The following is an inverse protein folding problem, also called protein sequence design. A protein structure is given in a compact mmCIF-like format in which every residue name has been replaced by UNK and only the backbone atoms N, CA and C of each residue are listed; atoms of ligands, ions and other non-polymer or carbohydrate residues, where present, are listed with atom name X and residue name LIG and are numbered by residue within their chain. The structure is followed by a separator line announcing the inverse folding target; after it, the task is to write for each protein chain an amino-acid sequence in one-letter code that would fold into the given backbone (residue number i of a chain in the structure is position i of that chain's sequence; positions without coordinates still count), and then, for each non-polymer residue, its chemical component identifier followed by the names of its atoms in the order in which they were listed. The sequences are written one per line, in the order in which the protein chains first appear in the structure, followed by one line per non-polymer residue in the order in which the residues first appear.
data_IF_645852094679
#
_entry.id   IF_645852094679
#
_cell.length_a   1.000
_cell.length_b   1.000
_cell.length_c   1.000
_cell.angle_alpha   90.00
_cell.angle_beta   90.00
_cell.angle_gamma   90.00
#
_symmetry.space_group_name_H-M   'P 1'
#
loop_
_entity.id
_entity.type
_entity.pdbx_description
1 polymer ?
#
# COMPACT_ATOMS: atom_id res chain seq x y z
N UNK A 1 -24.47 -13.79 -19.06
CA UNK A 1 -23.44 -13.04 -19.26
C UNK A 1 -23.34 -12.02 -17.96
N UNK A 2 -22.58 -11.84 -17.30
CA UNK A 2 -22.10 -11.33 -16.23
C UNK A 2 -21.06 -10.00 -16.89
N UNK A 3 -21.24 -9.04 -16.80
CA UNK A 3 -20.23 -7.76 -17.55
C UNK A 3 -19.54 -6.86 -16.25
N UNK A 4 -18.28 -6.98 -16.00
CA UNK A 4 -17.77 -6.35 -14.83
C UNK A 4 -17.61 -4.82 -15.32
N UNK A 5 -17.15 -3.60 -14.18
CA UNK A 5 -16.76 -2.59 -14.77
C UNK A 5 -16.04 -2.25 -13.72
N UNK A 6 -14.98 -1.80 -14.40
CA UNK A 6 -13.75 -0.85 -13.16
C UNK A 6 -14.10 0.16 -13.03
N UNK A 7 -14.23 0.93 -11.67
CA UNK A 7 -14.89 2.37 -11.24
C UNK A 7 -13.43 2.57 -10.65
N UNK A 8 -12.79 3.16 -11.79
CA UNK A 8 -11.19 4.19 -10.87
C UNK A 8 -11.08 5.36 -10.20
N UNK A 9 -10.32 5.27 -9.69
CA UNK A 9 -10.09 6.20 -8.43
C UNK A 9 -10.31 8.12 -9.37
N UNK A 10 -10.96 9.00 -9.61
CA UNK A 10 -10.55 10.38 -9.47
C UNK A 10 -11.43 11.05 -8.61
N UNK A 11 -10.28 12.00 -8.01
CA UNK A 11 -11.29 12.64 -6.77
C UNK A 11 -12.36 13.17 -6.26
N UNK A 12 -12.90 13.52 -7.66
CA UNK A 12 -13.96 14.80 -7.55
C UNK A 12 -15.34 14.00 -8.31
N UNK A 13 -15.27 12.16 -8.58
CA UNK A 13 -15.88 11.65 -9.47
C UNK A 13 -17.21 11.03 -8.94
N UNK A 14 -17.54 10.55 -7.44
CA UNK A 14 -18.07 9.91 -6.69
C UNK A 14 -19.84 10.67 -6.72
N UNK A 15 -20.10 11.68 -6.74
CA UNK A 15 -21.23 12.30 -7.12
C UNK A 15 -21.72 13.01 -8.27
N UNK A 16 -21.12 12.93 -9.48
CA UNK A 16 -20.97 13.51 -10.84
C UNK A 16 -21.36 12.12 -11.70
N UNK A 17 -20.66 10.67 -11.23
CA UNK A 17 -20.38 10.11 -12.23
C UNK A 17 -21.54 9.09 -11.58
N UNK A 18 -22.39 9.26 -10.24
CA UNK A 18 -23.32 8.23 -9.52
C UNK A 18 -24.48 8.75 -10.06
N UNK A 19 -24.24 10.34 -10.05
CA UNK A 19 -25.60 10.92 -10.98
C UNK A 19 -26.02 10.65 -12.07
N UNK A 20 -24.90 10.58 -12.77
CA UNK A 20 -24.68 10.43 -14.30
C UNK A 20 -24.56 8.71 -14.99
N UNK A 21 -24.83 7.93 -13.92
CA UNK A 21 -24.65 5.82 -14.13
C UNK A 21 -26.23 6.43 -14.17
N UNK A 22 -26.71 5.96 -15.09
CA UNK A 22 -27.89 5.19 -15.46
C UNK A 22 -27.96 4.14 -15.13
N UNK A 23 -28.18 3.23 -13.86
CA UNK A 23 -28.35 2.05 -13.54
C UNK A 23 -29.32 1.45 -14.11
N UNK A 24 -30.70 1.76 -14.27
CA UNK A 24 -31.63 1.81 -15.16
C UNK A 24 -31.33 1.16 -16.98
N UNK A 25 -30.15 1.66 -17.30
CA UNK A 25 -29.88 1.04 -18.78
C UNK A 25 -28.77 -0.09 -18.84
N UNK A 26 -28.26 -0.49 -17.90
CA UNK A 26 -27.41 -1.68 -17.04
C UNK A 26 -27.79 -2.28 -16.16
N UNK A 27 -28.35 -3.70 -16.42
CA UNK A 27 -29.14 -4.78 -15.78
C UNK A 27 -28.13 -5.10 -14.47
N UNK A 28 -27.40 -4.16 -14.03
CA UNK A 28 -26.19 -4.82 -13.17
C UNK A 28 -27.19 -5.24 -11.77
N UNK A 29 -27.10 -6.50 -11.26
CA UNK A 29 -27.52 -6.65 -9.76
C UNK A 29 -26.40 -7.05 -8.94
N UNK A 30 -25.58 -6.56 -9.14
CA UNK A 30 -24.50 -7.01 -8.29
C UNK A 30 -22.98 -5.33 -8.50
N UNK A 31 -22.56 -4.66 -7.78
CA UNK A 31 -21.36 -4.22 -7.67
C UNK A 31 -20.75 -4.32 -6.70
N UNK A 32 -18.95 -4.48 -7.19
CA UNK A 32 -18.02 -4.98 -6.18
C UNK A 32 -16.91 -3.80 -6.37
N UNK A 33 -16.33 -3.40 -4.87
CA UNK A 33 -15.98 -2.17 -4.97
C UNK A 33 -14.58 -2.58 -4.40
N UNK A 34 -13.29 -2.26 -5.00
CA UNK A 34 -11.95 -2.83 -4.61
C UNK A 34 -11.12 -1.77 -3.84
N UNK A 35 -10.40 -1.74 -2.65
CA UNK A 35 -9.82 -0.48 -2.15
C UNK A 35 -10.07 -0.43 -0.61
N UNK A 36 -8.98 0.62 -0.30
CA UNK A 36 -8.96 1.13 1.02
C UNK A 36 -10.04 2.28 1.96
N UNK A 37 -10.18 2.01 2.88
CA UNK A 37 -10.95 3.56 3.21
C UNK A 37 -11.82 5.01 2.22
N UNK A 38 -11.02 5.22 1.33
CA UNK A 38 -11.07 6.33 0.63
C UNK A 38 -12.48 6.04 -0.69
N UNK A 39 -11.92 4.22 -1.08
CA UNK A 39 -12.99 3.78 -1.62
C UNK A 39 -14.02 3.35 -0.81
N UNK A 40 -14.07 2.26 0.35
CA UNK A 40 -15.11 1.87 0.88
C UNK A 40 -16.15 3.34 1.57
N UNK A 41 -15.43 4.33 1.56
CA UNK A 41 -16.24 5.71 1.88
C UNK A 41 -17.24 6.23 0.49
N UNK A 42 -16.59 5.50 -0.50
CA UNK A 42 -17.43 5.77 -1.84
C UNK A 42 -18.44 4.62 -1.84
N UNK A 43 -18.43 3.38 -1.11
CA UNK A 43 -19.23 2.36 -1.65
C UNK A 43 -20.38 2.82 -0.61
N UNK A 44 -19.99 3.13 0.69
CA UNK A 44 -21.23 3.62 1.45
C UNK A 44 -22.27 4.42 0.90
N UNK A 45 -21.57 5.54 0.00
CA UNK A 45 -22.61 6.63 -0.45
C UNK A 45 -23.10 5.83 -1.80
N UNK A 46 -22.56 5.00 -2.58
CA UNK A 46 -23.08 3.94 -3.91
C UNK A 46 -24.34 3.28 -3.23
N UNK A 47 -24.34 2.62 -1.94
CA UNK A 47 -25.30 1.94 -1.11
C UNK A 47 -26.46 2.58 -1.26
N UNK A 48 -26.29 3.82 0.04
CA UNK A 48 -27.07 5.13 0.00
C UNK A 48 -27.89 5.29 -1.36
N UNK A 49 -27.45 5.86 -2.23
CA UNK A 49 -27.96 6.20 -3.85
C UNK A 49 -28.92 4.96 -4.14
N UNK A 50 -28.16 3.63 -4.18
CA UNK A 50 -29.10 2.66 -4.82
C UNK A 50 -29.95 2.68 -4.14
N UNK A 51 -30.10 2.55 -2.59
CA UNK A 51 -31.18 2.27 -1.39
C UNK A 51 -32.21 3.43 -1.78
N UNK A 52 -31.91 4.77 -1.92
CA UNK A 52 -32.39 6.23 -2.27
C UNK A 52 -33.34 5.89 -3.54
N UNK A 53 -32.80 5.31 -4.66
CA UNK A 53 -33.80 4.84 -5.87
C UNK A 53 -34.22 3.43 -5.85
N UNK A 54 -34.35 2.90 -4.87
CA UNK A 54 -34.95 1.45 -4.72
C UNK A 54 -34.56 0.95 -5.25
N UNK A 55 -33.10 0.91 -5.88
CA UNK A 55 -32.61 -0.26 -6.92
C UNK A 55 -32.11 -1.41 -6.31
N UNK A 56 -32.71 -2.68 -6.92
CA UNK A 56 -32.66 -4.12 -6.85
C UNK A 56 -30.88 -4.38 -6.77
N UNK A 57 -29.50 -3.56 -6.28
CA UNK A 57 -28.60 -3.34 -6.66
C UNK A 57 -27.48 -4.36 -5.72
N UNK A 58 -26.79 -5.33 -5.09
CA UNK A 58 -26.33 -5.48 -4.31
C UNK A 58 -24.66 -4.93 -4.40
N UNK A 59 -24.47 -4.24 -3.36
CA UNK A 59 -23.26 -3.25 -3.45
C UNK A 59 -22.04 -3.77 -2.66
N UNK A 60 -20.74 -4.56 -2.68
CA UNK A 60 -20.13 -5.05 -2.04
C UNK A 60 -19.08 -4.57 -1.54
N UNK A 61 -18.41 -4.34 -0.91
CA UNK A 61 -17.00 -3.50 -0.46
C UNK A 61 -15.90 -4.63 -0.17
N UNK A 62 -14.52 -4.80 -0.52
CA UNK A 62 -13.39 -5.77 -0.53
C UNK A 62 -12.76 -4.88 -0.28
N UNK A 63 -12.37 -4.93 0.94
CA UNK A 63 -11.01 -3.95 1.61
C UNK A 63 -9.54 -4.33 0.92
N UNK A 64 -9.03 -3.69 0.34
CA UNK A 64 -7.30 -3.50 -0.14
C UNK A 64 -6.85 -2.50 0.03
N UNK A 65 -5.81 -3.05 1.41
CA UNK A 65 -4.46 -2.05 1.62
C UNK A 65 -3.35 -2.99 1.34
N UNK A 66 -2.12 -2.43 1.02
CA UNK A 66 -0.96 -3.32 0.69
C UNK A 66 0.07 -3.18 2.17
N UNK A 67 -0.47 -1.48 3.29
CA UNK A 67 0.12 -1.23 4.07
C UNK A 67 -0.45 -2.58 5.61
N UNK A 68 -0.97 -3.68 5.53
CA UNK A 68 -1.85 -4.47 6.13
C UNK A 68 -1.92 -3.25 7.38
N UNK A 69 -3.10 -2.78 7.01
CA UNK A 69 -3.97 -1.79 8.11
C UNK A 69 -5.32 -1.86 8.39
N UNK A 70 -5.37 -3.37 8.39
CA UNK A 70 -7.01 -3.58 8.51
C UNK A 70 -7.42 -4.44 9.76
N UNK A 71 -7.75 -3.75 10.93
CA UNK A 71 -7.89 -3.96 12.15
C UNK A 71 -8.34 -5.37 12.59
N UNK A 72 -9.14 -6.22 11.52
CA UNK A 72 -10.02 -7.01 11.36
C UNK A 72 -9.81 -8.00 11.31
N UNK A 73 -8.37 -8.47 10.01
CA UNK A 73 -7.71 -9.45 9.80
C UNK A 73 -5.92 -9.69 9.79
N UNK A 74 -5.49 -10.74 9.68
CA UNK A 74 -4.26 -10.74 9.78
C UNK A 74 -3.69 -9.92 8.56
N UNK A 75 -3.71 -10.40 7.62
CA UNK A 75 -3.23 -9.99 6.30
C UNK A 75 -4.27 -9.42 5.40
N UNK A 76 -3.59 -8.67 4.66
CA UNK A 76 -4.53 -8.26 3.53
C UNK A 76 -4.22 -8.35 1.95
N UNK A 77 -4.92 -8.14 0.89
CA UNK A 77 -4.55 -8.96 -0.55
C UNK A 77 -3.63 -7.99 -0.67
N UNK A 78 -2.33 -8.40 -0.70
CA UNK A 78 -1.33 -7.94 -1.86
C UNK A 78 0.17 -7.92 -0.63
N UNK A 79 -0.07 -8.19 0.50
CA UNK A 79 1.08 -7.95 1.59
C UNK A 79 2.25 -8.76 1.51
N UNK A 80 2.26 -9.86 1.09
CA UNK A 80 3.04 -10.45 0.36
C UNK A 80 4.23 -10.62 -0.53
N UNK A 81 3.46 -9.97 -1.58
CA UNK A 81 4.21 -9.91 -2.59
C UNK A 81 4.75 -8.50 -2.62
N UNK A 82 4.22 -7.43 -1.92
CA UNK A 82 5.00 -6.14 -1.31
C UNK A 82 6.12 -6.52 -0.16
N UNK A 83 5.66 -7.31 0.56
CA UNK A 83 7.29 -7.82 1.07
C UNK A 83 8.18 -7.95 0.70
N UNK A 84 7.42 -9.33 -0.51
CA UNK A 84 8.87 -10.15 -1.37
C UNK A 84 9.25 -9.02 -2.20
N UNK A 85 8.40 -8.10 -2.80
CA UNK A 85 9.16 -6.97 -3.81
C UNK A 85 10.57 -5.90 -3.19
N UNK A 86 10.12 -5.83 -1.49
CA UNK A 86 10.95 -4.90 -0.73
C UNK A 86 12.48 -6.00 -0.61
N UNK A 87 11.99 -7.20 -0.22
CA UNK A 87 13.20 -8.11 -0.20
C UNK A 87 14.47 -8.07 -1.87
N UNK A 88 13.69 -8.31 -2.68
CA UNK A 88 14.23 -8.06 -3.73
C UNK A 88 15.34 -6.67 -4.17
N UNK A 89 14.15 -5.95 -3.42
CA UNK A 89 14.67 -4.37 -3.45
C UNK A 89 16.08 -4.20 -2.59
N UNK A 90 16.12 -4.98 -1.47
CA UNK A 90 17.09 -4.81 -0.58
C UNK A 90 18.47 -5.45 -1.15
N UNK A 91 17.78 -6.89 -1.52
CA UNK A 91 19.04 -7.73 -1.71
C UNK A 91 19.87 -6.95 -2.72
N UNK A 92 19.40 -6.80 -3.95
CA UNK A 92 20.17 -5.41 -4.89
C UNK A 92 21.12 -4.49 -4.77
N UNK A 93 20.55 -3.70 -3.69
CA UNK A 93 21.15 -2.98 -3.00
C UNK A 93 22.54 -2.95 -2.27
N UNK A 94 22.06 -4.60 -1.60
CA UNK A 94 23.28 -4.81 -1.32
C UNK A 94 24.16 -4.94 -1.75
N UNK A 95 23.99 -5.82 -3.11
CA UNK A 95 24.83 -6.20 -3.88
C UNK A 95 25.79 -4.61 -4.55
N UNK A 96 24.84 -4.06 -4.94
CA UNK A 96 25.76 -2.73 -5.11
C UNK A 96 26.84 -1.61 -4.39
N UNK A 97 26.11 -1.67 -3.11
CA UNK A 97 26.91 -1.36 -2.13
C UNK A 97 28.28 -2.17 -1.65
N UNK A 98 28.18 -3.42 -1.56
CA UNK A 98 29.13 -3.95 -1.42
C UNK A 98 30.53 -3.70 -2.64
N UNK A 99 30.24 -3.18 -3.60
CA UNK A 99 31.15 -2.87 -5.14
C UNK A 99 31.18 -1.59 -4.59
N UNK A 100 31.37 -1.06 -3.36
CA UNK A 100 31.30 0.63 -3.14
C UNK A 100 32.10 0.64 -1.57
N UNK A 101 33.67 1.00 -1.39
CA UNK A 101 34.49 1.22 -0.18
C UNK A 101 33.75 3.04 0.59
N UNK A 102 32.89 2.55 1.93
CA UNK A 102 32.45 3.41 2.70
C UNK A 102 30.95 3.64 1.57
N UNK A 103 30.20 2.64 1.24
CA UNK A 103 28.57 2.89 0.39
C UNK A 103 28.29 2.69 1.41
N UNK A 104 26.63 3.68 1.27
CA UNK A 104 25.67 3.58 1.92
C UNK A 104 24.13 3.65 0.90
N UNK A 105 23.38 2.12 0.55
CA UNK A 105 22.38 2.28 -0.08
C UNK A 105 21.53 2.24 0.79
N UNK A 106 20.21 3.60 0.20
CA UNK A 106 18.90 3.54 0.61
C UNK A 106 17.58 3.39 0.06
N UNK A 107 17.05 2.11 0.25
CA UNK A 107 16.01 2.01 -0.43
C UNK A 107 15.08 2.30 0.05
N UNK A 108 13.87 2.81 -0.49
CA UNK A 108 12.59 3.36 0.24
C UNK A 108 11.59 2.67 -0.38
N UNK A 109 10.65 1.68 1.00
CA UNK A 109 9.30 1.11 0.61
C UNK A 109 8.31 1.63 0.61
N UNK A 110 6.89 1.08 0.35
CA UNK A 110 5.44 1.22 0.96
C UNK A 110 5.72 1.33 2.60
N UNK A 111 4.42 2.08 3.14
CA UNK A 111 4.47 2.52 4.31
C UNK A 111 3.83 3.66 4.71
N UNK A 112 2.54 4.04 4.40
CA UNK A 112 1.73 5.25 4.49
C UNK A 112 1.68 6.09 6.12
N UNK A 113 1.69 4.91 6.73
CA UNK A 113 0.99 5.12 8.44
C UNK A 113 1.42 4.07 9.15
N UNK A 114 2.01 2.71 8.52
CA UNK A 114 3.02 2.17 9.30
C UNK A 114 4.09 1.16 8.67
N UNK A 115 5.08 0.70 8.75
CA UNK A 115 6.26 0.14 7.92
C UNK A 115 6.27 -1.26 8.12
N UNK A 116 4.91 -2.20 8.25
CA UNK A 116 5.23 -3.22 8.48
C UNK A 116 5.88 -4.14 7.16
N UNK A 117 5.88 -3.42 5.75
CA UNK A 117 6.19 -4.12 4.91
C UNK A 117 7.94 -4.40 4.73
N UNK A 118 8.52 -2.99 5.65
CA UNK A 118 9.84 -2.62 5.75
C UNK A 118 10.03 -3.35 6.98
N UNK A 119 9.15 -3.56 7.98
CA UNK A 119 9.71 -4.21 9.16
C UNK A 119 9.69 -6.20 8.80
N UNK A 120 8.95 -6.19 7.99
CA UNK A 120 9.12 -8.13 7.44
C UNK A 120 10.14 -8.37 6.80
N UNK A 121 10.17 -7.29 5.07
CA UNK A 121 11.47 -7.37 4.49
C UNK A 121 13.07 -7.53 5.36
N UNK A 122 12.89 -6.36 6.45
CA UNK A 122 14.00 -6.41 7.32
C UNK A 122 14.78 -7.47 7.75
N UNK A 123 13.68 -8.26 8.48
CA UNK A 123 13.05 -9.61 9.16
C UNK A 123 14.12 -10.77 8.31
N UNK A 124 13.21 -10.43 6.99
CA UNK A 124 13.93 -12.04 5.59
C UNK A 124 14.85 -11.86 5.15
N UNK A 125 15.66 -10.05 4.89
CA UNK A 125 16.72 -10.30 4.53
C UNK A 125 18.01 -10.22 5.31
N UNK A 126 17.51 -10.22 6.56
CA UNK A 126 19.05 -10.59 7.66
C UNK A 126 20.07 -9.76 7.76
N UNK A 127 20.21 -8.95 6.66
CA UNK A 127 21.86 -7.99 6.44
C UNK A 127 21.04 -6.00 6.60
N UNK A 128 20.11 -6.51 7.50
CA UNK A 128 19.72 -4.85 7.24
C UNK A 128 20.12 -4.16 8.94
N UNK A 129 21.00 -3.51 8.86
CA UNK A 129 21.14 -2.48 10.31
C UNK A 129 21.04 -1.69 11.24
N UNK A 130 19.21 -1.04 10.39
CA UNK A 130 18.05 -0.30 10.76
C UNK A 130 17.12 -0.13 10.19
N UNK A 131 15.89 -0.08 10.88
CA UNK A 131 14.69 0.30 10.34
C UNK A 131 14.53 1.87 11.08
N UNK A 132 14.14 2.78 9.97
CA UNK A 132 14.35 3.95 10.00
C UNK A 132 12.42 4.58 10.14
N UNK A 133 12.05 5.30 11.66
CA UNK A 133 10.87 5.81 11.25
C UNK A 133 10.94 7.36 12.03
N UNK A 134 10.11 8.06 11.06
CA UNK A 134 10.01 9.22 11.63
C UNK A 134 11.08 10.73 11.48
N UNK A 135 11.02 11.99 11.33
CA UNK A 135 11.89 13.16 11.19
C UNK A 135 13.38 13.18 11.96
N UNK A 136 14.35 13.00 11.11
CA UNK A 136 15.96 13.00 11.13
C UNK A 136 16.45 11.60 11.71
N UNK A 137 15.62 10.35 11.59
CA UNK A 137 16.15 9.26 11.90
C UNK A 137 16.77 9.19 11.18
N UNK A 138 17.01 9.13 9.73
CA UNK A 138 18.40 9.10 8.11
C UNK A 138 19.39 9.90 9.17
N UNK A 139 19.45 11.08 9.10
CA UNK A 139 20.54 11.94 9.23
C UNK A 139 21.00 11.39 10.70
N UNK A 140 20.63 11.26 11.98
CA UNK A 140 20.89 10.68 12.74
C UNK A 140 21.92 9.23 12.60
N UNK A 141 21.23 8.57 12.20
CA UNK A 141 22.16 7.27 12.09
C UNK A 141 23.56 7.39 10.74
N UNK A 142 23.16 8.10 9.82
CA UNK A 142 24.24 8.12 9.12
C UNK A 142 25.40 9.31 9.93
N UNK A 143 25.17 10.10 10.65
CA UNK A 143 25.99 10.46 11.52
C UNK A 143 26.75 9.48 12.34
N UNK A 144 25.99 8.33 13.01
CA UNK A 144 26.17 7.47 14.03
C UNK A 144 27.38 6.13 12.89
N UNK A 145 26.75 6.14 11.89
CA UNK A 145 27.68 5.31 10.63
C UNK A 145 29.01 5.64 10.73
N UNK A 146 29.21 6.85 9.97
CA UNK A 146 30.01 7.88 9.42
C UNK A 146 30.99 7.81 10.77
N UNK A 147 30.62 7.73 11.94
CA UNK A 147 31.44 8.04 13.34
C UNK A 147 31.96 6.36 13.77
N UNK A 148 31.28 5.25 13.32
CA UNK A 148 31.43 4.28 13.49
C UNK A 148 33.06 3.21 13.10
N UNK A 149 33.43 4.20 11.67
CA UNK A 149 34.42 4.10 11.01
C UNK A 149 34.23 2.27 10.62
N UNK A 150 33.28 2.33 10.38
CA UNK A 150 32.86 0.69 9.38
C UNK A 150 33.00 0.82 8.02
N UNK A 151 33.75 -0.06 7.26
CA UNK A 151 33.71 0.18 5.88
C UNK A 151 32.88 -0.27 4.98
N UNK A 152 31.53 -0.65 5.82
CA UNK A 152 29.93 -0.62 4.76
C UNK A 152 28.92 -0.40 5.92
N UNK A 153 27.48 -0.51 5.74
CA UNK A 153 26.76 -0.42 6.04
C UNK A 153 25.07 -0.05 5.38
N UNK A 154 24.20 -0.37 6.18
CA UNK A 154 22.86 -0.91 4.96
C UNK A 154 21.57 -0.77 5.63
N UNK A 155 21.01 -0.45 4.65
CA UNK A 155 19.24 0.69 5.27
C UNK A 155 17.59 0.71 4.02
N UNK A 156 16.95 0.68 4.87
CA UNK A 156 15.37 0.60 4.59
C UNK A 156 14.32 1.84 5.04
N UNK A 157 13.98 2.36 4.40
CA UNK A 157 12.93 3.71 4.86
C UNK A 157 11.51 3.32 4.63
N UNK A 158 10.37 3.56 5.22
CA UNK A 158 9.06 3.24 5.09
C UNK A 158 8.66 4.85 5.25
#
# INVERSE_FOLDING_TARGET
MYRALSIVKKKNLYSKTFSGLRFSYYNFLKVYIIGEDGTQRGASKIFEEVRRRGLKVAVVGIPKTIDNDILVIDKSFGFDIAAEEAQRAINAMHVEVESIENGIGVVKLMGRYNGFIAMYATLASRDVDCYLEGPGALLEFVEKVTQRKRPHGWWLFG
#
